data_IF_895688640530
#
_entry.id   IF_895688640530
#
_cell.length_a   1.000
_cell.length_b   1.000
_cell.length_c   1.000
_cell.angle_alpha   90.00
_cell.angle_beta   90.00
_cell.angle_gamma   90.00
#
_symmetry.space_group_name_H-M   'P 1'
#
loop_
_entity.id
_entity.type
_entity.pdbx_description
1 polymer ?
#
# COMPACT_ATOMS: atom_id res chain seq x y z
N UNK A 1 40.85 -24.29 -64.71
CA UNK A 1 39.07 -24.18 -64.44
C UNK A 1 38.66 -24.59 -63.44
N UNK A 2 37.62 -24.16 -62.62
CA UNK A 2 36.92 -24.39 -61.54
C UNK A 2 37.50 -24.48 -60.40
N UNK A 3 37.25 -23.96 -59.08
CA UNK A 3 35.69 -23.03 -58.58
C UNK A 3 35.33 -23.01 -57.12
N UNK A 4 35.61 -21.66 -56.74
CA UNK A 4 35.38 -21.56 -55.59
C UNK A 4 33.58 -21.58 -55.23
N UNK A 5 33.58 -21.13 -54.32
CA UNK A 5 32.52 -20.61 -53.00
C UNK A 5 31.17 -21.64 -53.13
N UNK A 6 30.75 -21.76 -51.77
CA UNK A 6 29.90 -21.64 -51.32
C UNK A 6 29.39 -22.56 -49.82
N UNK A 7 29.30 -21.45 -48.73
CA UNK A 7 29.17 -21.35 -47.59
C UNK A 7 27.79 -22.56 -47.03
N UNK A 8 27.42 -23.57 -45.19
CA UNK A 8 26.11 -23.64 -44.81
C UNK A 8 26.90 -23.52 -43.51
N UNK A 9 27.08 -22.07 -42.72
CA UNK A 9 27.15 -22.41 -41.33
C UNK A 9 25.84 -22.32 -41.00
N UNK A 10 25.07 -23.10 -40.32
CA UNK A 10 24.21 -22.93 -39.89
C UNK A 10 23.86 -22.00 -38.67
N UNK A 11 23.12 -21.39 -38.56
CA UNK A 11 23.01 -20.18 -37.42
C UNK A 11 22.24 -21.15 -36.30
N UNK A 12 22.55 -21.18 -35.14
CA UNK A 12 22.00 -21.53 -33.87
C UNK A 12 20.68 -20.31 -33.81
N UNK A 13 19.72 -20.53 -34.03
CA UNK A 13 18.66 -19.52 -33.56
C UNK A 13 18.59 -19.72 -32.00
N UNK A 14 18.74 -18.72 -31.21
CA UNK A 14 18.40 -18.43 -29.95
C UNK A 14 17.09 -18.00 -29.97
N UNK A 15 16.33 -19.28 -29.82
CA UNK A 15 15.15 -19.05 -29.37
C UNK A 15 15.36 -18.50 -28.16
N UNK A 16 14.86 -17.10 -28.36
CA UNK A 16 14.51 -16.30 -27.00
C UNK A 16 13.28 -16.66 -26.45
N UNK A 17 12.88 -17.42 -25.50
CA UNK A 17 11.58 -18.18 -25.21
C UNK A 17 11.30 -16.59 -24.51
N UNK A 18 10.38 -15.87 -25.14
CA UNK A 18 9.49 -15.26 -23.90
C UNK A 18 8.71 -16.00 -23.29
N UNK A 19 9.50 -15.79 -22.14
CA UNK A 19 8.88 -15.95 -20.97
C UNK A 19 7.38 -15.61 -20.95
N UNK A 20 6.48 -16.20 -20.65
CA UNK A 20 4.95 -15.74 -21.11
C UNK A 20 4.80 -15.22 -19.71
N UNK A 21 4.24 -13.75 -19.86
CA UNK A 21 3.95 -12.96 -19.14
C UNK A 21 2.91 -13.23 -18.33
N UNK A 22 3.61 -14.21 -16.99
CA UNK A 22 3.21 -14.34 -15.63
C UNK A 22 2.08 -13.18 -15.35
N UNK A 23 0.66 -13.48 -15.06
CA UNK A 23 -0.55 -12.04 -14.18
C UNK A 23 0.47 -11.72 -13.26
N UNK A 24 1.10 -9.92 -13.34
CA UNK A 24 1.58 -9.14 -12.68
C UNK A 24 0.19 -9.24 -11.16
N UNK A 25 0.56 -9.98 -10.38
CA UNK A 25 -0.08 -9.91 -8.62
C UNK A 25 0.03 -8.33 -8.02
N UNK A 26 -1.05 -7.45 -8.45
CA UNK A 26 -1.13 -6.13 -7.82
C UNK A 26 -1.06 -5.83 -6.41
N UNK A 27 -1.34 -7.21 -5.71
CA UNK A 27 -1.50 -7.19 -4.12
C UNK A 27 0.00 -7.92 -3.71
N UNK A 28 1.14 -7.89 -4.64
CA UNK A 28 2.22 -8.35 -4.08
C UNK A 28 2.67 -7.70 -3.10
N UNK A 29 3.07 -8.07 -1.64
CA UNK A 29 4.01 -7.47 -0.64
C UNK A 29 2.95 -6.45 -0.07
N UNK A 30 1.62 -6.83 -0.30
CA UNK A 30 0.70 -5.71 0.48
C UNK A 30 -0.03 -6.60 1.95
N UNK A 31 0.56 -8.10 2.24
CA UNK A 31 0.46 -8.66 3.15
C UNK A 31 1.81 -9.44 3.69
N UNK A 32 2.34 -9.80 5.33
CA UNK A 32 3.14 -10.82 5.20
C UNK A 32 4.31 -10.43 5.97
N UNK A 33 4.15 -8.37 6.57
CA UNK A 33 5.10 -7.73 7.34
C UNK A 33 4.99 -7.69 9.21
N UNK A 34 5.60 -7.32 9.21
CA UNK A 34 4.89 -6.57 10.55
C UNK A 34 4.17 -5.16 10.45
N UNK A 35 3.16 -5.04 11.50
CA UNK A 35 2.65 -3.81 11.27
C UNK A 35 3.53 -2.48 11.08
N UNK A 36 3.07 -1.47 10.87
CA UNK A 36 3.74 0.17 10.58
C UNK A 36 3.61 0.65 11.72
N UNK A 37 4.93 0.85 12.42
CA UNK A 37 4.55 1.02 13.31
C UNK A 37 5.76 2.05 14.01
N UNK A 38 5.66 3.39 14.30
CA UNK A 38 6.26 4.43 14.11
C UNK A 38 6.03 5.00 15.71
N UNK A 39 7.81 6.06 16.04
CA UNK A 39 7.46 6.70 17.43
C UNK A 39 8.16 7.82 17.06
N UNK A 40 7.88 9.32 17.40
CA UNK A 40 8.16 10.52 17.12
C UNK A 40 7.61 11.41 18.34
N UNK A 41 9.33 11.58 19.03
CA UNK A 41 8.90 12.05 20.23
C UNK A 41 8.27 11.18 21.21
N UNK A 42 7.52 12.08 21.29
CA UNK A 42 6.62 11.15 22.86
C UNK A 42 5.16 10.47 22.14
N UNK A 43 5.08 10.38 20.49
CA UNK A 43 3.86 10.04 19.99
C UNK A 43 4.12 8.78 19.36
N UNK A 44 3.06 7.60 19.73
CA UNK A 44 3.39 6.55 18.67
C UNK A 44 2.37 6.61 17.25
N UNK A 45 2.61 6.01 16.62
CA UNK A 45 2.16 6.06 15.27
C UNK A 45 1.32 4.97 14.48
N UNK A 46 0.31 4.18 14.26
CA UNK A 46 -0.25 3.45 13.54
C UNK A 46 -0.13 3.37 12.20
N UNK A 47 0.13 2.94 11.38
CA UNK A 47 -0.39 2.84 9.54
C UNK A 47 -0.50 1.42 9.47
N UNK A 48 -1.75 1.54 8.54
CA UNK A 48 -2.44 0.28 7.68
C UNK A 48 -1.72 -0.01 6.62
N UNK A 49 -1.24 -1.18 6.84
CA UNK A 49 -1.04 -1.42 5.53
C UNK A 49 -1.78 -1.99 4.48
N UNK A 50 -3.21 -2.21 4.84
CA UNK A 50 -4.24 -2.75 3.98
C UNK A 50 -5.16 -2.08 4.38
N UNK A 51 -6.24 -2.09 3.01
CA UNK A 51 -7.71 -0.64 2.93
C UNK A 51 -8.67 -1.37 2.01
N UNK A 52 -9.87 -1.84 1.85
CA UNK A 52 -10.63 -2.35 1.45
C UNK A 52 -11.85 -1.31 1.32
N UNK A 53 -11.21 -0.25 0.32
CA UNK A 53 -12.42 0.52 -0.54
C UNK A 53 -13.68 0.20 -1.03
N UNK A 54 -14.44 -0.62 -0.51
CA UNK A 54 -15.66 -0.75 -0.78
C UNK A 54 -16.75 -0.22 -0.71
N UNK A 55 -16.86 0.82 0.33
CA UNK A 55 -18.17 2.03 0.77
C UNK A 55 -18.32 0.80 1.74
N UNK A 56 -18.85 -0.13 2.47
CA UNK A 56 -19.28 -0.66 3.22
C UNK A 56 -19.26 0.07 5.08
N UNK A 57 -18.49 1.24 4.91
CA UNK A 57 -17.89 1.94 6.70
C UNK A 57 -16.54 1.48 6.95
N UNK A 58 -15.84 -0.07 6.42
CA UNK A 58 -15.21 -0.47 7.55
C UNK A 58 -13.79 -0.69 6.42
N UNK A 59 -12.54 -0.08 7.02
CA UNK A 59 -11.20 0.07 6.55
C UNK A 59 -11.63 0.37 5.62
N UNK A 60 -12.11 1.53 5.22
CA UNK A 60 -12.62 2.23 3.27
C UNK A 60 -11.57 3.08 3.10
N UNK A 61 -10.72 3.53 4.15
CA UNK A 61 -9.89 4.89 4.11
C UNK A 61 -8.53 4.88 5.01
N UNK A 62 -7.60 5.05 3.90
CA UNK A 62 -5.93 5.04 4.15
C UNK A 62 -5.87 6.68 5.36
N UNK A 63 -5.71 6.19 6.28
CA UNK A 63 -5.13 7.69 7.32
C UNK A 63 -4.68 7.18 8.29
N UNK A 64 -3.59 8.18 8.57
CA UNK A 64 -2.88 8.10 10.04
C UNK A 64 -3.58 8.11 11.21
N UNK A 65 -3.50 6.68 12.13
CA UNK A 65 -4.15 6.66 13.71
C UNK A 65 -2.76 6.98 15.04
N UNK A 66 -2.19 7.90 15.61
CA UNK A 66 -1.76 8.02 16.71
C UNK A 66 -2.47 8.04 17.60
N UNK A 67 -1.61 8.03 18.65
CA UNK A 67 -1.60 8.77 20.43
C UNK A 67 -1.95 10.02 20.15
N UNK A 68 -2.94 10.61 21.22
CA UNK A 68 -3.04 11.80 21.34
C UNK A 68 -1.85 13.24 21.63
N UNK A 69 -0.40 12.22 21.90
CA UNK A 69 0.98 12.98 21.27
C UNK A 69 1.45 13.81 20.39
N UNK A 70 0.69 13.16 19.22
CA UNK A 70 0.89 13.63 18.02
C UNK A 70 -0.33 14.27 17.62
N UNK A 71 0.17 15.96 17.21
CA UNK A 71 -0.72 16.43 17.09
C UNK A 71 -1.25 16.76 15.48
N UNK A 72 -0.13 16.34 14.65
CA UNK A 72 -0.47 17.06 13.13
C UNK A 72 -0.08 15.76 12.16
N UNK A 73 -0.45 15.83 11.07
CA UNK A 73 0.51 15.31 9.85
C UNK A 73 0.52 16.15 9.19
N UNK A 74 1.37 16.55 8.12
CA UNK A 74 1.66 17.32 7.25
C UNK A 74 2.20 16.27 5.80
N UNK A 75 2.42 17.76 4.45
CA UNK A 75 2.78 17.01 3.15
C UNK A 75 2.69 15.24 2.69
N UNK A 76 1.57 14.96 3.06
CA UNK A 76 1.25 13.42 2.52
C UNK A 76 1.38 13.41 1.15
N UNK A 77 2.40 12.33 0.73
CA UNK A 77 2.43 12.35 -1.06
C UNK A 77 2.20 11.05 -0.59
N UNK A 78 1.56 10.66 -1.62
CA UNK A 78 0.77 9.03 -1.94
C UNK A 78 0.98 8.93 -3.66
N UNK A 79 2.11 7.42 -4.01
CA UNK A 79 2.45 7.84 -5.22
C UNK A 79 1.85 5.74 -5.76
N UNK A 80 2.02 5.68 -6.63
CA UNK A 80 1.61 4.09 -7.47
C UNK A 80 3.54 3.23 -7.43
N UNK A 81 3.62 1.94 -7.82
CA UNK A 81 4.58 1.93 -8.34
C UNK A 81 5.76 2.39 -9.24
N UNK A 82 5.46 3.35 -10.07
CA UNK A 82 6.02 4.20 -11.06
C UNK A 82 6.49 5.24 -10.17
N UNK A 83 6.26 5.62 -9.44
CA UNK A 83 6.51 7.19 -8.72
C UNK A 83 5.57 7.91 -8.85
N UNK A 84 4.83 7.68 -9.49
CA UNK A 84 3.71 8.91 -9.93
C UNK A 84 2.77 9.10 -8.66
N UNK A 85 3.32 10.68 -8.64
CA UNK A 85 1.97 11.49 -7.84
C UNK A 85 0.13 10.69 -7.55
N UNK A 86 -0.18 10.01 -7.17
CA UNK A 86 -1.71 9.67 -7.06
C UNK A 86 -2.39 10.62 -5.77
N UNK A 87 -1.81 11.24 -5.06
CA UNK A 87 -2.46 12.60 -3.92
C UNK A 87 -1.34 13.30 -3.48
N UNK A 88 -1.46 14.37 -2.76
CA UNK A 88 -0.98 14.93 -1.98
C UNK A 88 -1.84 15.34 -1.23
N UNK A 89 -1.79 15.73 0.51
CA UNK A 89 -2.44 16.64 1.55
C UNK A 89 -1.41 17.29 2.14
N UNK A 90 -1.77 18.39 2.04
CA UNK A 90 -0.81 19.35 2.88
C UNK A 90 -0.72 19.27 4.56
N UNK A 91 -2.21 18.47 4.70
CA UNK A 91 -2.56 18.57 6.53
C UNK A 91 -3.34 17.19 6.61
N UNK A 92 -2.80 16.59 7.75
CA UNK A 92 -4.13 15.65 8.39
C UNK A 92 -3.65 15.51 9.79
N UNK A 93 -5.33 15.75 10.51
CA UNK A 93 -5.86 15.16 11.76
C UNK A 93 -5.27 13.71 12.25
N UNK A 94 -4.64 13.57 13.18
CA UNK A 94 -4.82 11.92 13.56
C UNK A 94 -6.10 11.35 14.32
N UNK A 95 -6.19 10.65 13.77
CA UNK A 95 -7.20 9.72 13.83
C UNK A 95 -8.44 10.03 13.01
N UNK A 96 -8.68 11.04 11.71
CA UNK A 96 -9.87 11.64 11.67
C UNK A 96 -9.74 10.94 10.05
N UNK A 97 -10.42 9.53 9.71
CA UNK A 97 -10.49 9.18 8.66
C UNK A 97 -11.35 10.47 7.86
N UNK A 98 -12.31 11.04 8.17
CA UNK A 98 -12.60 11.93 6.87
C UNK A 98 -11.60 12.69 6.18
N UNK A 99 -10.63 12.67 6.47
CA UNK A 99 -9.37 13.58 6.35
C UNK A 99 -8.49 12.66 5.60
N UNK A 100 -8.67 11.53 5.42
CA UNK A 100 -7.48 10.28 5.02
C UNK A 100 -8.19 10.13 3.17
N UNK A 101 -7.71 9.17 2.70
CA UNK A 101 -7.71 8.80 1.34
C UNK A 101 -7.98 7.83 0.86
N UNK A 102 -9.57 7.62 0.14
CA UNK A 102 -10.50 6.52 -0.07
C UNK A 102 -9.84 5.27 -1.27
N UNK A 103 -8.75 5.90 -1.86
CA UNK A 103 -8.07 5.06 -2.84
C UNK A 103 -8.65 5.01 -4.00
N UNK A 104 -9.22 6.11 -4.28
CA UNK A 104 -9.35 6.90 -5.86
C UNK A 104 -8.43 8.20 -5.85
N UNK A 105 -8.26 8.04 -7.81
CA UNK A 105 -7.77 8.76 -8.35
C UNK A 105 -7.99 9.66 -9.59
N UNK A 106 -8.58 11.05 -9.28
CA UNK A 106 -8.99 11.56 -10.06
C UNK A 106 -10.76 11.13 -10.42
N UNK A 107 -10.69 10.32 -9.48
CA UNK A 107 -12.78 10.45 -9.57
C UNK A 107 -12.83 8.27 -9.76
N UNK A 108 -11.57 7.92 -10.31
CA UNK A 108 -11.39 6.22 -10.93
C UNK A 108 -10.93 5.75 -9.76
N UNK A 109 -11.52 4.30 -9.28
CA UNK A 109 -10.64 3.14 -8.09
C UNK A 109 -9.37 3.40 -8.48
N UNK A 110 -8.67 3.14 -7.48
CA UNK A 110 -7.18 2.72 -7.32
C UNK A 110 -7.17 1.40 -7.13
N UNK A 111 -6.07 0.47 -7.10
CA UNK A 111 -6.39 -0.98 -6.80
C UNK A 111 -4.68 -1.00 -6.67
N UNK A 112 -4.48 -2.21 -5.97
CA UNK A 112 -3.01 -2.33 -5.04
C UNK A 112 -2.10 -1.44 -4.44
N UNK A 113 -0.95 -1.96 -4.54
CA UNK A 113 0.40 -1.10 -4.21
C UNK A 113 0.67 0.46 -3.96
N UNK A 114 0.70 0.59 -3.29
CA UNK A 114 1.35 2.26 -3.13
C UNK A 114 2.35 3.13 -2.14
N UNK A 115 2.72 3.78 -2.32
CA UNK A 115 4.01 3.86 -1.20
C UNK A 115 3.28 5.45 -0.53
N UNK A 116 4.09 5.78 0.65
CA UNK A 116 3.53 6.93 1.20
C UNK A 116 4.86 7.86 1.77
N UNK A 117 4.58 8.73 2.28
CA UNK A 117 5.49 9.80 2.93
C UNK A 117 4.82 10.77 3.30
N UNK A 118 4.76 11.05 4.79
CA UNK A 118 4.63 12.47 5.43
C UNK A 118 5.27 12.64 6.70
N UNK A 119 5.37 14.11 7.19
CA UNK A 119 5.61 14.39 8.04
C UNK A 119 4.64 14.32 9.48
N UNK A 120 5.18 13.70 10.77
CA UNK A 120 4.50 13.67 11.62
C UNK A 120 4.96 14.69 12.65
N UNK A 121 4.07 15.36 13.73
CA UNK A 121 4.42 16.54 14.84
C UNK A 121 4.25 16.27 16.05
N UNK A 122 4.69 15.92 17.37
CA UNK A 122 4.19 15.85 17.97
C UNK A 122 4.10 16.94 18.91
N UNK A 123 3.69 17.01 20.41
CA UNK A 123 3.25 17.75 20.99
C UNK A 123 4.41 18.57 22.05
N UNK A 124 5.67 18.60 21.91
CA UNK A 124 6.21 18.81 22.05
C UNK A 124 7.08 20.11 20.82
N UNK A 125 6.91 19.89 19.58
CA UNK A 125 7.07 20.17 18.42
C UNK A 125 8.36 19.32 17.81
N UNK A 126 8.20 18.60 18.38
CA UNK A 126 9.26 17.39 17.70
C UNK A 126 8.77 16.95 16.13
N UNK A 127 9.34 16.78 15.09
CA UNK A 127 8.92 16.06 13.87
C UNK A 127 9.55 14.92 13.48
N UNK A 128 8.92 14.19 12.75
CA UNK A 128 9.76 12.67 12.13
C UNK A 128 9.07 12.97 10.93
N UNK A 129 9.78 12.47 9.68
CA UNK A 129 9.13 11.71 8.31
C UNK A 129 9.18 10.33 8.21
N UNK A 130 7.80 10.02 8.49
CA UNK A 130 7.67 8.40 8.19
C UNK A 130 7.34 8.47 7.08
N UNK A 131 7.52 7.17 6.29
CA UNK A 131 7.02 6.24 5.09
C UNK A 131 7.15 5.15 4.78
N UNK A 132 6.20 4.46 3.94
CA UNK A 132 5.90 2.98 3.59
C UNK A 132 5.06 2.30 2.78
N UNK A 133 4.67 1.27 2.83
CA UNK A 133 3.75 0.97 2.11
C UNK A 133 2.42 0.29 2.17
N UNK A 134 1.61 0.92 1.62
CA UNK A 134 0.16 -0.32 1.85
C UNK A 134 -0.86 -0.15 0.35
N UNK A 135 -1.51 -0.72 0.59
CA UNK A 135 -2.58 -1.38 -0.46
C UNK A 135 -3.85 -1.11 -0.27
N UNK A 136 -4.44 -0.56 -1.66
CA UNK A 136 -6.11 -0.28 -2.10
C UNK A 136 -6.29 -1.61 -2.23
N UNK A 137 -7.18 -2.40 -1.47
CA UNK A 137 -7.90 -3.90 -2.08
C UNK A 137 -9.72 -3.61 -2.57
N UNK A 138 -9.73 -4.44 -3.60
CA UNK A 138 -11.36 -4.07 -4.15
C UNK A 138 -11.95 -5.41 -4.25
N UNK A 139 -12.69 -5.29 -3.17
CA UNK A 139 -13.89 -6.46 -3.61
C UNK A 139 -14.49 -6.78 -5.02
N UNK A 140 -14.56 -5.87 -5.41
CA UNK A 140 -15.45 -5.55 -6.89
C UNK A 140 -14.76 -5.98 -7.90
N UNK A 141 -13.80 -7.19 -7.53
CA UNK A 141 -12.86 -7.41 -9.02
C UNK A 141 -13.39 -9.21 -8.56
N UNK A 142 -13.74 -9.73 -9.69
CA UNK A 142 -13.87 -11.11 -9.69
C UNK A 142 -12.61 -12.12 -9.96
N UNK A 143 -11.41 -11.15 -9.34
CA UNK A 143 -9.84 -11.87 -9.71
C UNK A 143 -9.76 -12.26 -7.87
N UNK A 144 -10.58 -13.95 -8.16
CA UNK A 144 -10.28 -14.66 -6.69
C UNK A 144 -9.16 -15.46 -6.40
N UNK A 145 -8.04 -15.19 -7.20
CA UNK A 145 -6.80 -15.41 -7.30
C UNK A 145 -5.75 -14.88 -6.57
N UNK A 146 -6.18 -13.93 -6.01
CA UNK A 146 -5.14 -12.79 -5.09
C UNK A 146 -4.70 -13.42 -3.46
N UNK A 147 -3.19 -13.63 -3.73
CA UNK A 147 -2.84 -14.32 -2.46
C UNK A 147 -2.31 -13.44 -2.06
N UNK A 148 -3.54 -12.47 -1.10
CA UNK A 148 -3.46 -11.65 0.28
C UNK A 148 -3.70 -12.69 1.49
N UNK A 149 -2.71 -13.16 2.05
CA UNK A 149 -3.10 -13.77 3.43
C UNK A 149 -3.91 -12.59 4.26
N UNK A 150 -5.40 -12.74 5.13
CA UNK A 150 -5.70 -11.47 5.75
C UNK A 150 -5.09 -11.48 6.84
N UNK A 151 -4.67 -12.87 7.49
CA UNK A 151 -4.27 -12.75 8.69
C UNK A 151 -3.02 -12.11 8.83
N UNK A 152 -2.38 -12.06 8.11
CA UNK A 152 -1.27 -10.82 7.46
C UNK A 152 -1.15 -9.82 7.39
N UNK A 153 -2.22 -9.14 7.26
CA UNK A 153 -2.55 -7.59 6.88
C UNK A 153 -2.89 -6.91 8.38
N UNK A 154 -2.99 -5.58 8.45
CA UNK A 154 -3.08 -5.04 9.55
C UNK A 154 -4.30 -3.60 8.69
N UNK A 155 -5.24 -3.94 9.78
CA UNK A 155 -6.45 -2.81 8.77
C UNK A 155 -6.58 -1.30 10.26
N UNK A 156 -7.07 -0.35 9.45
CA UNK A 156 -7.29 0.54 10.47
C UNK A 156 -8.19 0.36 11.25
N UNK A 157 -9.00 -0.52 11.68
CA UNK A 157 -9.93 -1.09 12.46
C UNK A 157 -9.19 -2.11 13.81
N UNK A 158 -7.83 -2.19 13.37
CA UNK A 158 -7.50 -3.55 14.33
C UNK A 158 -6.19 -2.01 15.10
N UNK A 159 -6.70 -0.91 14.99
CA UNK A 159 -5.74 0.07 16.02
C UNK A 159 -6.10 -0.22 17.58
N UNK A 160 -5.35 -0.15 18.38
CA UNK A 160 -5.02 -0.26 19.55
C UNK A 160 -5.39 0.86 20.86
N UNK A 161 -5.87 2.29 20.36
CA UNK A 161 -5.55 3.44 20.74
C UNK A 161 -4.65 3.88 21.32
N UNK A 162 -3.59 3.46 21.03
CA UNK A 162 -2.16 3.63 21.68
C UNK A 162 -0.93 3.82 21.07
N UNK A 163 -1.26 3.99 19.92
CA UNK A 163 -0.16 3.87 18.97
C UNK A 163 0.19 2.65 18.19
N UNK A 164 -0.77 1.50 18.80
CA UNK A 164 -0.16 0.26 18.04
C UNK A 164 -0.88 -0.98 17.64
N UNK A 165 -1.10 -1.59 17.11
CA UNK A 165 -2.16 -3.28 16.52
C UNK A 165 -2.63 -3.46 17.84
N UNK A 166 -3.66 -4.27 17.74
CA UNK A 166 -4.74 -5.33 18.39
C UNK A 166 -5.05 -6.23 17.58
N UNK A 167 -4.55 -7.56 17.39
CA UNK A 167 -4.34 -8.60 16.52
C UNK A 167 -6.21 -9.38 17.18
N UNK A 168 -6.72 -8.89 18.44
CA UNK A 168 -7.98 -8.86 18.99
C UNK A 168 -9.03 -8.33 18.45
N UNK A 169 -8.69 -7.25 17.66
CA UNK A 169 -10.31 -6.55 17.34
C UNK A 169 -10.43 -7.16 15.61
N UNK A 170 -11.53 -7.33 15.64
CA UNK A 170 -12.03 -7.92 13.73
C UNK A 170 -11.24 -7.20 13.43
N UNK A 171 -11.49 -7.70 11.72
CA UNK A 171 -10.77 -6.32 10.55
C UNK A 171 -12.64 -5.78 10.23
N UNK A 172 -12.90 -7.08 9.87
CA UNK A 172 -14.72 -6.53 9.69
C UNK A 172 -14.70 -6.96 7.96
N UNK A 173 -13.48 -7.85 7.64
CA UNK A 173 -13.77 -8.06 6.18
C UNK A 173 -13.83 -9.08 5.46
N UNK A 174 -15.07 -10.07 6.44
CA UNK A 174 -15.10 -11.04 6.07
C UNK A 174 -16.09 -11.37 4.41
N UNK A 175 -16.11 -10.54 4.26
CA UNK A 175 -17.44 -10.85 2.95
C UNK A 175 -16.48 -9.79 1.68
N UNK A 176 -14.77 -9.62 2.02
CA UNK A 176 -14.30 -9.35 1.33
C UNK A 176 -12.69 -9.89 0.99
N UNK A 177 -12.48 -11.16 2.09
CA UNK A 177 -11.36 -11.67 2.29
C UNK A 177 -11.40 -12.95 2.49
#
# INVERSE_FOLDING_TARGET
MKTALLALFAGAFMVISCRENEPVNVYENCCGTEPVLYTVGLGKIYIANLVTANNDGINDVFFPQATASILSFSDLEIRDNDEKLLLAKASLSPNDPSQGWDGSVDGEPYRGRFFWRMTARDALGTTGTIEGTACVFRCDTNEIDLLVDPAACFFPSQYDGNGGYDPGLSTGEADCL
#
